data_IF_920701658608
#
_entry.id   IF_920701658608
#
_cell.length_a   1.000
_cell.length_b   1.000
_cell.length_c   1.000
_cell.angle_alpha   90.00
_cell.angle_beta   90.00
_cell.angle_gamma   90.00
#
_symmetry.space_group_name_H-M   'P 1'
#
loop_
_entity.id
_entity.type
_entity.pdbx_description
1 polymer ?
#
# COMPACT_ATOMS: atom_id res chain seq x y z
N UNK A 1 -11.44 5.56 2.64
CA UNK A 1 -10.11 5.02 2.68
C UNK A 1 -9.35 4.80 1.42
N UNK A 2 -8.20 5.70 1.20
CA UNK A 2 -7.70 5.14 -0.29
C UNK A 2 -6.19 4.90 0.38
N UNK A 3 -5.66 3.75 -0.91
CA UNK A 3 -4.43 3.37 -0.29
C UNK A 3 -3.67 3.08 -1.69
N UNK A 4 -2.00 3.62 -2.22
CA UNK A 4 -1.71 3.02 -3.24
C UNK A 4 -1.17 1.93 -2.99
N UNK A 5 -0.41 1.59 -4.07
CA UNK A 5 -0.11 0.25 -4.59
C UNK A 5 0.97 0.48 -5.66
N UNK A 6 2.30 1.30 -5.05
CA UNK A 6 3.61 1.44 -6.32
C UNK A 6 4.27 0.49 -6.30
N UNK A 7 4.88 0.45 -7.53
CA UNK A 7 6.01 -0.36 -8.22
C UNK A 7 6.52 0.54 -9.11
N UNK A 8 8.22 0.60 -9.25
CA UNK A 8 9.25 1.31 -10.33
C UNK A 8 8.99 0.86 -11.44
N UNK A 9 8.25 -0.34 -12.02
CA UNK A 9 8.86 -0.98 -13.20
C UNK A 9 7.19 -1.18 -13.64
N UNK A 10 6.17 -0.32 -13.06
CA UNK A 10 5.34 0.05 -13.63
C UNK A 10 3.78 -0.31 -13.44
N UNK A 11 2.91 -1.03 -14.30
CA UNK A 11 1.41 -1.18 -14.31
C UNK A 11 1.84 -3.13 -13.28
N UNK A 12 2.62 -3.90 -14.21
CA UNK A 12 2.07 -5.39 -13.91
C UNK A 12 2.33 -5.77 -12.32
N UNK A 13 3.54 -5.02 -11.90
CA UNK A 13 3.74 -5.69 -10.52
C UNK A 13 2.80 -4.85 -9.78
N UNK A 14 2.66 -3.76 -9.69
CA UNK A 14 1.77 -2.88 -8.93
C UNK A 14 0.18 -3.60 -8.97
N UNK A 15 -0.03 -3.91 -10.37
CA UNK A 15 -1.16 -4.56 -10.14
C UNK A 15 -1.65 -5.81 -9.40
N UNK A 16 -0.41 -6.59 -9.34
CA UNK A 16 -0.37 -7.90 -8.34
C UNK A 16 -0.72 -7.74 -6.98
N UNK A 17 0.37 -6.62 -6.30
CA UNK A 17 0.59 -6.25 -5.42
C UNK A 17 -1.91 -5.63 -5.01
N UNK A 18 -1.94 -4.70 -6.04
CA UNK A 18 -3.03 -4.22 -5.50
C UNK A 18 -4.38 -5.58 -5.55
N UNK A 19 -4.23 -6.22 -6.44
CA UNK A 19 -4.80 -8.02 -6.47
C UNK A 19 -5.16 -8.38 -4.48
N UNK A 20 -3.51 -8.20 -4.41
CA UNK A 20 -3.65 -9.29 -2.74
C UNK A 20 -4.17 -8.29 -1.55
N UNK A 21 -3.89 -7.27 -2.07
CA UNK A 21 -4.18 -5.78 -0.87
C UNK A 21 -5.62 -5.83 -1.21
N UNK A 22 -6.75 -5.97 -2.43
CA UNK A 22 -8.32 -6.07 -2.37
C UNK A 22 -8.78 -7.49 -1.43
N UNK A 23 -7.81 -8.47 -1.67
CA UNK A 23 -7.64 -9.84 -1.24
C UNK A 23 -8.32 -9.74 0.08
N UNK A 24 -7.03 -9.21 1.05
CA UNK A 24 -6.92 -8.79 2.01
C UNK A 24 -8.11 -7.65 2.92
N UNK A 25 -8.27 -6.72 1.76
CA UNK A 25 -9.42 -6.05 2.66
C UNK A 25 -10.75 -6.79 2.45
N UNK A 26 -11.30 -7.28 1.43
CA UNK A 26 -12.18 -8.23 1.57
C UNK A 26 -12.46 -9.29 2.47
N UNK A 27 -10.92 -9.71 2.85
CA UNK A 27 -11.25 -11.33 4.10
C UNK A 27 -11.57 -10.20 5.81
N UNK A 28 -10.84 -9.09 5.45
CA UNK A 28 -11.21 -8.07 6.93
C UNK A 28 -12.34 -7.54 6.66
N UNK A 29 -13.22 -7.75 6.12
CA UNK A 29 -14.69 -7.29 5.83
C UNK A 29 -14.00 -5.59 5.74
N UNK A 30 -13.47 -4.93 5.48
CA UNK A 30 -12.69 -3.60 5.60
C UNK A 30 -12.97 -2.97 4.47
N UNK A 31 -14.14 -1.88 3.94
CA UNK A 31 -14.06 -1.12 2.84
C UNK A 31 -12.77 -0.05 2.65
N UNK A 32 -11.82 -0.57 1.41
CA UNK A 32 -10.83 0.28 1.11
C UNK A 32 -10.70 0.29 -0.46
N UNK A 33 -10.40 1.22 -1.12
CA UNK A 33 -9.80 1.72 -2.74
C UNK A 33 -8.77 1.66 -2.85
N UNK A 34 -7.90 0.26 -2.97
CA UNK A 34 -7.01 0.62 -3.99
C UNK A 34 -6.10 0.93 -5.18
N UNK A 35 -4.99 1.94 -5.10
CA UNK A 35 -5.07 1.97 -6.81
C UNK A 35 -3.59 1.90 -7.14
N UNK A 36 -3.44 1.04 -8.10
CA UNK A 36 -1.77 0.70 -8.54
C UNK A 36 -1.30 1.76 -9.49
N UNK A 37 -0.51 2.17 -9.42
CA UNK A 37 0.66 3.55 -9.92
C UNK A 37 1.96 3.15 -9.89
N UNK A 38 2.35 3.23 -11.01
CA UNK A 38 4.00 3.87 -11.26
C UNK A 38 4.57 5.00 -10.11
N UNK A 39 5.94 4.86 -9.92
CA UNK A 39 6.38 5.79 -9.07
C UNK A 39 5.97 7.19 -9.31
N UNK A 40 6.03 7.39 -10.67
CA UNK A 40 5.77 8.98 -10.95
C UNK A 40 4.59 9.44 -11.08
N UNK A 41 3.55 8.63 -11.62
CA UNK A 41 2.38 8.90 -11.37
C UNK A 41 1.73 8.61 -9.89
N UNK A 42 2.41 8.38 -8.78
CA UNK A 42 2.01 8.16 -7.28
C UNK A 42 2.61 9.70 -6.87
N UNK A 43 3.13 10.24 -7.08
CA UNK A 43 3.32 11.63 -7.04
C UNK A 43 2.45 12.77 -6.81
N UNK A 44 2.22 13.23 -5.54
CA UNK A 44 1.25 14.00 -5.61
C UNK A 44 -0.33 13.54 -5.26
N UNK A 45 -0.51 12.15 -5.34
CA UNK A 45 -1.73 11.80 -4.90
C UNK A 45 -2.45 11.67 -3.66
N UNK A 46 -3.29 11.95 -3.82
CA UNK A 46 -3.84 12.27 -1.80
C UNK A 46 -3.87 10.54 -1.63
N UNK A 47 -4.08 10.09 -0.49
CA UNK A 47 -4.10 8.76 -0.08
C UNK A 47 -3.88 8.72 1.07
N UNK A 48 -4.52 7.29 2.24
CA UNK A 48 -4.05 7.14 3.28
C UNK A 48 -2.38 6.54 3.75
N UNK A 49 -2.37 5.65 2.56
CA UNK A 49 -1.01 5.10 2.50
C UNK A 49 0.06 4.39 1.11
N UNK A 50 0.75 4.39 1.75
CA UNK A 50 1.67 3.68 0.50
C UNK A 50 1.95 2.33 0.39
N UNK A 51 1.83 1.43 0.16
CA UNK A 51 2.21 0.23 0.02
C UNK A 51 3.47 -0.02 -1.52
N UNK A 52 4.33 -0.58 -1.27
CA UNK A 52 5.49 -0.23 -2.30
C UNK A 52 6.49 -1.73 -2.09
N UNK A 53 7.55 -2.00 -3.20
CA UNK A 53 9.03 -2.27 -2.63
C UNK A 53 9.75 -2.27 -1.69
N UNK A 54 10.34 -2.65 -1.10
CA UNK A 54 11.69 -2.02 -0.74
C UNK A 54 12.39 -1.10 -1.11
N UNK A 55 12.70 -1.80 -2.52
CA UNK A 55 13.60 -0.50 -3.49
C UNK A 55 13.16 0.96 -3.32
N UNK A 56 11.75 1.12 -3.31
CA UNK A 56 11.14 2.38 -3.32
C UNK A 56 10.79 2.94 -1.57
N UNK A 57 11.03 1.92 -0.63
CA UNK A 57 10.04 2.14 0.53
C UNK A 57 11.08 3.63 0.98
N UNK A 58 12.32 3.53 1.03
CA UNK A 58 13.25 4.52 0.97
C UNK A 58 12.76 6.23 0.72
N UNK A 59 12.62 6.05 -0.42
CA UNK A 59 12.69 7.29 -1.32
C UNK A 59 10.92 7.54 -1.25
N UNK A 60 9.84 6.84 -0.89
CA UNK A 60 8.80 7.18 -0.73
C UNK A 60 8.43 7.77 1.13
N UNK A 61 9.10 6.68 1.98
CA UNK A 61 9.41 7.33 3.14
C UNK A 61 9.58 8.81 3.27
N UNK A 62 10.58 9.00 2.89
CA UNK A 62 11.26 10.22 2.85
C UNK A 62 10.74 11.81 2.28
N UNK A 63 9.51 11.14 1.23
CA UNK A 63 8.85 12.38 0.72
C UNK A 63 7.63 12.69 1.06
N UNK A 64 6.93 11.63 1.64
CA UNK A 64 5.31 11.09 1.61
C UNK A 64 4.73 11.39 3.30
N UNK A 65 3.88 12.56 3.55
CA UNK A 65 2.83 12.66 4.65
C UNK A 65 2.27 11.12 5.10
N UNK A 66 2.23 10.35 4.13
CA UNK A 66 1.86 9.17 4.88
C UNK A 66 2.52 7.82 5.20
N UNK A 67 2.30 7.26 6.39
CA UNK A 67 2.57 5.47 6.38
C UNK A 67 2.72 5.21 4.88
N UNK A 68 4.05 4.48 5.39
CA UNK A 68 4.03 3.51 3.66
C UNK A 68 4.60 2.44 4.03
N UNK A 69 4.57 1.49 3.81
CA UNK A 69 4.84 -0.26 4.21
C UNK A 69 5.67 -0.34 2.57
N UNK A 70 6.53 -1.22 3.22
CA UNK A 70 7.26 -2.20 2.19
C UNK A 70 7.54 -4.09 1.91
N UNK A 71 6.63 -4.61 0.72
CA UNK A 71 6.13 -5.78 0.49
C UNK A 71 7.32 -6.24 -0.26
N UNK A 72 8.05 -7.30 0.46
CA UNK A 72 8.78 -8.43 -0.46
C UNK A 72 8.43 -8.94 -1.46
N UNK A 73 7.39 -10.17 -1.23
CA UNK A 73 6.61 -10.83 -1.89
C UNK A 73 4.68 -10.53 -1.92
N UNK A 74 5.01 -9.75 -2.88
CA UNK A 74 3.31 -9.41 -3.43
C UNK A 74 2.45 -10.54 -3.22
N UNK A 75 2.87 -11.61 -3.66
CA UNK A 75 1.69 -12.96 -3.39
C UNK A 75 1.75 -13.27 -2.05
N UNK A 76 2.63 -12.73 -1.39
CA UNK A 76 2.79 -13.67 0.08
C UNK A 76 1.03 -12.68 0.85
N UNK A 77 -0.14 -13.74 1.08
CA UNK A 77 -0.83 -13.11 1.69
C UNK A 77 -0.37 -12.74 3.02
N UNK A 78 0.25 -13.67 3.83
CA UNK A 78 0.43 -13.25 5.00
C UNK A 78 1.24 -11.84 5.39
N UNK A 79 2.34 -11.82 4.28
CA UNK A 79 2.86 -10.17 4.23
C UNK A 79 2.37 -9.17 4.42
N UNK A 80 1.72 -9.57 3.15
CA UNK A 80 0.41 -8.35 2.65
C UNK A 80 -0.48 -8.02 4.02
N UNK A 81 -0.80 -8.80 4.71
CA UNK A 81 -2.28 -8.47 5.75
C UNK A 81 -1.31 -8.10 6.75
N UNK A 82 -0.29 -8.45 7.04
CA UNK A 82 0.45 -8.22 8.21
C UNK A 82 0.34 -6.91 7.87
N UNK A 83 1.15 -6.31 7.25
CA UNK A 83 1.25 -4.92 6.95
C UNK A 83 -0.02 -4.01 6.70
N UNK A 84 -1.19 -4.66 6.23
CA UNK A 84 -2.40 -4.26 6.18
C UNK A 84 -2.82 -3.89 7.23
N UNK A 85 -2.80 -4.72 8.24
CA UNK A 85 -3.08 -4.86 9.83
C UNK A 85 -2.14 -3.95 10.62
N UNK A 86 -0.76 -3.46 10.64
CA UNK A 86 -0.35 -2.50 10.97
C UNK A 86 -0.86 -1.35 10.48
N UNK A 87 -1.21 -0.92 9.44
CA UNK A 87 -1.70 0.30 8.29
C UNK A 87 -2.88 0.56 9.75
N UNK A 88 -3.76 -0.70 9.33
CA UNK A 88 -5.76 -0.22 10.13
C UNK A 88 -5.08 0.19 11.29
N UNK A 89 -4.21 -0.47 12.80
CA UNK A 89 -4.06 -0.06 13.36
C UNK A 89 -3.92 1.71 13.64
N UNK A 90 -2.74 1.82 12.59
CA UNK A 90 -2.11 3.54 12.80
C UNK A 90 -3.63 4.18 12.22
N UNK A 91 -4.20 3.61 11.44
CA UNK A 91 -5.38 4.52 11.14
C UNK A 91 -6.49 4.71 12.29
N UNK A 92 -6.73 3.33 12.88
CA UNK A 92 -7.81 3.62 13.79
C UNK A 92 -7.60 4.46 14.87
N UNK A 93 -6.48 3.95 15.11
CA UNK A 93 -5.71 5.64 16.32
C UNK A 93 -5.24 7.07 15.82
N UNK A 94 -5.10 7.36 14.05
CA UNK A 94 -4.72 9.13 14.14
C UNK A 94 -5.45 9.95 14.32
N UNK A 95 -6.77 9.71 14.49
CA UNK A 95 -7.91 10.24 15.30
C UNK A 95 -7.96 10.43 16.48
N UNK A 96 -7.67 9.28 17.58
CA UNK A 96 -7.75 9.51 18.80
C UNK A 96 -7.28 10.51 19.65
#
# INVERSE_FOLDING_TARGET
MKLLAVCSYGVGSSMILKISMDRVFEELGVDAEVENLDMYSADGVKCDAIFTSPQLFDQFKQSANVPVYAIRKYMDMAEVKSNIEEFLEYYKNKDA
#
